data_IF_786512159177
#
_entry.id   IF_786512159177
#
_cell.length_a   1.000
_cell.length_b   1.000
_cell.length_c   1.000
_cell.angle_alpha   90.00
_cell.angle_beta   90.00
_cell.angle_gamma   90.00
#
_symmetry.space_group_name_H-M   'P 1'
#
loop_
_entity.id
_entity.type
_entity.pdbx_description
1 polymer ?
#
# COMPACT_ATOMS: atom_id res chain seq x y z
N UNK A 1 6.87 3.92 19.98
CA UNK A 1 6.45 2.79 18.90
C UNK A 1 5.18 3.73 18.70
N UNK A 2 4.68 3.84 17.11
CA UNK A 2 3.26 4.08 17.08
C UNK A 2 2.31 3.03 17.36
N UNK A 3 0.79 3.77 17.85
CA UNK A 3 0.36 2.51 18.16
C UNK A 3 -0.54 2.46 17.12
N UNK A 4 -0.64 2.75 16.01
CA UNK A 4 -1.45 2.68 14.86
C UNK A 4 -1.00 1.92 13.28
N UNK A 5 -1.33 0.65 13.32
CA UNK A 5 -1.51 0.18 12.20
C UNK A 5 -1.79 0.91 10.90
N UNK A 6 -0.53 1.02 10.00
CA UNK A 6 -0.76 1.90 8.71
C UNK A 6 -0.86 0.97 7.83
N UNK A 7 -0.66 -0.72 7.89
CA UNK A 7 -0.31 -1.19 6.66
C UNK A 7 0.49 -2.60 7.28
N UNK A 8 0.55 -3.18 6.37
CA UNK A 8 1.11 -4.97 6.65
C UNK A 8 1.99 -5.11 6.06
N UNK A 9 3.54 -5.67 6.55
CA UNK A 9 4.40 -6.36 5.56
C UNK A 9 4.22 -7.80 5.35
N UNK A 10 4.34 -8.15 4.19
CA UNK A 10 3.91 -9.19 3.56
C UNK A 10 5.77 -10.34 3.23
N UNK A 11 6.05 -10.64 3.87
CA UNK A 11 7.56 -11.44 3.13
C UNK A 11 7.14 -12.09 2.14
N UNK A 12 8.19 -12.08 1.33
CA UNK A 12 8.24 -13.07 0.01
C UNK A 12 9.52 -13.51 -0.77
N UNK A 13 9.92 -14.05 -1.40
CA UNK A 13 11.16 -13.89 -2.11
C UNK A 13 11.24 -12.54 -3.00
N UNK A 14 12.37 -11.86 -3.18
CA UNK A 14 12.36 -10.26 -4.47
C UNK A 14 12.25 -11.23 -5.32
N UNK A 15 11.61 -10.62 -6.54
CA UNK A 15 10.87 -10.70 -7.82
C UNK A 15 9.48 -11.41 -7.67
N UNK A 16 9.47 -12.07 -6.60
CA UNK A 16 7.78 -12.84 -6.35
C UNK A 16 6.58 -11.96 -6.94
N UNK A 17 5.71 -12.27 -7.52
CA UNK A 17 4.54 -11.14 -8.49
C UNK A 17 3.77 -10.49 -7.49
N UNK A 18 3.25 -9.62 -7.57
CA UNK A 18 2.61 -8.48 -6.48
C UNK A 18 1.04 -8.33 -7.80
N UNK A 19 -0.19 -9.24 -6.82
CA UNK A 19 -1.02 -8.67 -7.48
C UNK A 19 -1.85 -7.20 -7.25
N UNK A 20 -2.71 -6.67 -7.97
CA UNK A 20 -3.97 -5.74 -7.48
C UNK A 20 -4.95 -6.43 -6.60
N UNK A 21 -4.63 -6.20 -5.23
CA UNK A 21 -6.23 -6.37 -4.30
C UNK A 21 -7.64 -6.13 -4.73
N UNK A 22 -7.32 -4.79 -5.39
CA UNK A 22 -8.67 -4.29 -5.71
C UNK A 22 -9.07 -4.13 -7.49
N UNK A 23 -9.89 -3.43 -8.19
CA UNK A 23 -10.26 -3.22 -9.12
C UNK A 23 -9.93 -1.57 -9.45
N UNK A 24 -9.59 -0.82 -9.94
CA UNK A 24 -9.83 0.61 -10.00
C UNK A 24 -8.68 1.46 -10.62
N UNK A 25 -7.98 2.76 -10.67
CA UNK A 25 -7.47 3.23 -11.66
C UNK A 25 -5.82 3.45 -10.82
N UNK A 26 -5.11 2.99 -11.32
CA UNK A 26 -3.46 3.37 -10.92
C UNK A 26 -3.32 5.20 -10.78
N UNK A 27 -3.06 5.66 -9.82
CA UNK A 27 -3.26 6.65 -9.32
C UNK A 27 -1.55 7.51 -9.22
N UNK A 28 -0.71 6.51 -8.86
CA UNK A 28 0.37 6.81 -8.96
C UNK A 28 1.29 5.66 -9.53
N UNK A 29 2.36 5.75 -9.97
CA UNK A 29 3.45 5.02 -10.04
C UNK A 29 4.48 5.26 -9.73
N UNK A 30 5.91 5.40 -9.33
CA UNK A 30 6.73 5.68 -9.26
C UNK A 30 7.59 6.12 -7.89
N UNK A 31 9.22 6.36 -7.50
CA UNK A 31 9.55 5.99 -6.53
C UNK A 31 9.63 6.91 -5.45
N UNK A 32 9.12 6.73 -4.21
CA UNK A 32 9.52 7.47 -3.59
C UNK A 32 10.01 7.26 -1.95
N UNK A 33 10.74 8.59 -1.37
CA UNK A 33 11.87 8.38 -0.59
C UNK A 33 12.09 7.10 0.17
N UNK A 34 10.93 7.17 1.09
CA UNK A 34 10.70 5.91 1.69
C UNK A 34 10.24 4.35 1.28
N UNK A 35 9.23 4.92 0.45
CA UNK A 35 8.48 3.97 -0.47
C UNK A 35 8.95 3.14 -1.42
N UNK A 36 9.97 3.57 -1.47
CA UNK A 36 11.20 2.90 -2.69
C UNK A 36 10.04 2.87 -3.99
N UNK A 37 10.02 2.28 -4.76
CA UNK A 37 9.18 1.92 -6.03
C UNK A 37 7.65 1.63 -5.61
N UNK A 38 6.56 2.18 -5.78
CA UNK A 38 5.24 2.18 -5.54
C UNK A 38 4.41 2.34 -6.22
N UNK A 39 3.20 1.31 -6.17
CA UNK A 39 1.92 1.69 -7.03
C UNK A 39 1.18 2.33 -5.59
N UNK A 40 -0.01 3.15 -6.39
CA UNK A 40 -1.20 3.51 -5.38
C UNK A 40 -1.97 3.79 -6.42
N UNK A 41 -3.40 2.66 -6.27
CA UNK A 41 -4.61 2.45 -6.97
C UNK A 41 -5.17 3.06 -6.32
N UNK A 42 -6.48 3.86 -6.55
CA UNK A 42 -8.20 4.38 -6.26
C UNK A 42 -8.77 3.22 -6.19
N UNK A 43 -9.54 2.17 -5.75
CA UNK A 43 -10.28 1.45 -5.86
C UNK A 43 -11.87 1.99 -4.97
N UNK A 44 -12.63 1.22 -4.90
CA UNK A 44 -13.70 1.74 -4.25
C UNK A 44 -13.74 2.35 -2.68
N UNK A 45 -14.81 2.99 -2.59
CA UNK A 45 -15.24 3.90 -1.86
C UNK A 45 -14.12 4.66 -1.21
N UNK A 46 -13.79 4.83 -2.45
CA UNK A 46 -12.57 6.58 -2.24
C UNK A 46 -11.27 5.62 -1.50
N UNK A 47 -10.67 4.75 -1.90
CA UNK A 47 -9.96 3.94 -0.71
C UNK A 47 -8.35 3.95 -1.75
N UNK A 48 -7.56 4.41 -1.41
CA UNK A 48 -6.09 4.20 -1.99
C UNK A 48 -5.44 2.74 -1.54
N UNK A 49 -5.28 2.09 -2.59
CA UNK A 49 -4.69 0.88 -2.27
C UNK A 49 -2.87 0.87 -2.43
N UNK A 50 -2.02 0.96 -1.57
CA UNK A 50 -0.59 1.49 -1.47
C UNK A 50 0.01 0.02 -1.77
N UNK A 51 1.01 -0.26 -2.63
CA UNK A 51 1.80 -1.04 -2.65
C UNK A 51 3.17 -0.73 -2.53
N UNK A 52 3.83 -0.84 -1.83
CA UNK A 52 5.34 -0.15 -1.73
C UNK A 52 6.83 -1.25 -1.51
N UNK A 53 8.15 -0.72 -1.47
CA UNK A 53 8.85 -1.71 -1.63
C UNK A 53 9.29 -2.53 -2.98
N UNK A 54 8.59 -2.27 -3.83
CA UNK A 54 8.57 -3.30 -4.83
C UNK A 54 9.98 -3.06 -5.63
N UNK A 55 10.12 -4.31 -6.31
CA UNK A 55 11.43 -4.25 -7.14
C UNK A 55 11.27 -3.89 -8.34
N UNK A 56 10.63 -4.04 -9.20
CA UNK A 56 9.89 -3.61 -10.43
C UNK A 56 8.50 -3.23 -10.38
N UNK A 57 8.24 -2.38 -10.94
CA UNK A 57 6.84 -1.67 -11.24
C UNK A 57 6.46 -2.06 -12.58
N UNK A 58 5.31 -2.67 -13.14
CA UNK A 58 4.90 -3.26 -14.23
C UNK A 58 3.65 -2.25 -14.89
N UNK A 59 2.52 -1.76 -13.80
CA UNK A 59 1.31 -0.97 -13.99
C UNK A 59 1.81 0.35 -13.83
N UNK A 60 1.71 1.25 -15.06
CA UNK A 60 1.33 2.54 -15.35
C UNK A 60 0.48 3.55 -14.99
N UNK A 61 0.73 4.92 -14.49
CA UNK A 61 -0.08 5.62 -13.64
C UNK A 61 -0.97 6.40 -14.88
N UNK A 62 -2.59 6.82 -14.85
CA UNK A 62 -3.94 6.39 -15.63
C UNK A 62 -4.09 5.20 -15.78
N UNK A 63 -3.81 3.80 -15.93
CA UNK A 63 -4.06 3.06 -16.55
C UNK A 63 -5.07 2.20 -15.24
N UNK A 64 -6.31 2.06 -16.07
CA UNK A 64 -7.36 0.87 -14.98
C UNK A 64 -6.44 -0.92 -14.90
N UNK A 65 -6.54 -1.17 -13.58
CA UNK A 65 -6.24 -2.56 -13.35
C UNK A 65 -7.70 -3.18 -12.60
N UNK A 66 -7.67 -4.54 -13.00
CA UNK A 66 -8.22 -5.83 -12.40
C UNK A 66 -7.52 -6.31 -11.32
N UNK A 67 -8.62 -6.57 -9.53
CA UNK A 67 -8.40 -7.65 -8.89
C UNK A 67 -7.79 -8.73 -9.45
N UNK A 68 -6.32 -9.34 -8.82
CA UNK A 68 -6.01 -9.82 -9.22
C UNK A 68 -4.92 -9.84 -10.47
N UNK A 69 -4.69 -8.67 -11.61
CA UNK A 69 -3.82 -8.47 -12.01
C UNK A 69 -2.31 -8.29 -11.73
N UNK A 70 -1.23 -8.59 -12.81
CA UNK A 70 0.06 -8.43 -12.23
C UNK A 70 0.18 -6.90 -12.36
N UNK A 71 0.55 -6.41 -11.37
CA UNK A 71 1.52 -4.96 -10.91
C UNK A 71 2.56 -4.57 -10.50
N UNK A 72 3.51 -5.56 -10.37
CA UNK A 72 4.96 -5.22 -9.86
C UNK A 72 5.55 -6.45 -9.35
N UNK A 73 6.75 -6.33 -8.61
CA UNK A 73 7.07 -7.27 -8.33
C UNK A 73 7.68 -7.33 -6.86
N UNK A 74 7.55 -8.15 -5.49
CA UNK A 74 8.39 -7.77 -4.27
C UNK A 74 9.89 -7.39 -4.28
N UNK A 75 10.34 -6.38 -3.73
CA UNK A 75 11.31 -5.97 -3.67
C UNK A 75 12.06 -5.83 -1.86
N UNK A 76 13.21 -5.08 -1.99
CA UNK A 76 13.28 -3.99 -0.64
C UNK A 76 14.16 -2.91 -1.17
N UNK A 77 13.06 -2.03 -1.78
CA UNK A 77 13.37 -0.46 -1.94
C UNK A 77 12.91 0.53 -1.40
N UNK A 78 13.62 1.81 -1.28
CA UNK A 78 13.28 2.68 -0.44
C UNK A 78 13.92 2.52 1.17
N UNK A 79 12.96 2.69 2.08
CA UNK A 79 13.77 2.42 3.51
C UNK A 79 13.74 0.73 3.95
N UNK A 80 13.20 -0.13 2.66
CA UNK A 80 13.54 -1.65 3.10
C UNK A 80 14.82 -2.12 2.82
N UNK A 81 15.63 -1.26 2.18
CA UNK A 81 17.26 -1.38 1.99
C UNK A 81 17.68 -2.17 2.99
N UNK A 82 18.26 -3.00 2.66
CA UNK A 82 18.90 -4.43 3.99
C UNK A 82 18.37 -4.76 4.81
N UNK A 83 17.39 -5.04 4.45
CA UNK A 83 16.01 -5.96 5.11
C UNK A 83 15.42 -6.90 4.75
N UNK A 84 14.67 -8.08 5.25
CA UNK A 84 14.16 -9.21 4.15
C UNK A 84 13.15 -8.53 3.24
N UNK A 85 13.37 -8.96 2.03
CA UNK A 85 12.25 -8.27 1.19
C UNK A 85 11.03 -8.58 1.62
N UNK A 86 10.21 -7.43 1.43
CA UNK A 86 8.51 -7.47 1.77
C UNK A 86 7.69 -6.72 0.42
N UNK A 87 6.58 -6.70 0.76
CA UNK A 87 5.73 -5.88 0.09
C UNK A 87 5.10 -5.47 1.50
N UNK A 88 5.24 -3.74 1.53
CA UNK A 88 4.76 -3.08 2.31
C UNK A 88 2.89 -2.58 1.42
N UNK A 89 1.70 -3.03 2.60
CA UNK A 89 0.66 -2.62 1.77
C UNK A 89 -0.10 -1.89 2.69
N UNK A 90 -1.19 -0.86 2.26
CA UNK A 90 -1.90 -0.37 2.74
C UNK A 90 -2.93 0.26 2.23
N UNK A 91 -4.48 0.14 2.66
CA UNK A 91 -5.22 0.88 2.63
C UNK A 91 -5.82 2.16 3.25
N UNK A 92 -5.79 3.21 2.50
CA UNK A 92 -5.88 4.59 3.44
C UNK A 92 -7.26 5.30 2.48
N UNK A 93 -8.38 5.90 3.25
CA UNK A 93 -9.14 7.00 2.79
C UNK A 93 -8.52 8.21 2.68
N UNK A 94 -9.49 8.54 1.18
CA UNK A 94 -9.67 10.46 1.18
C UNK A 94 -10.64 11.08 1.79
N UNK A 95 -11.57 10.71 2.63
CA UNK A 95 -12.41 11.10 3.05
C UNK A 95 -12.09 10.41 4.69
N UNK A 96 -11.36 11.19 5.53
CA UNK A 96 -11.15 10.86 7.15
C UNK A 96 -12.45 10.21 7.51
N UNK A 97 -12.63 8.72 8.79
CA UNK A 97 -13.87 8.60 9.63
C UNK A 97 -13.05 9.21 11.10
N UNK A 98 -13.93 10.43 11.47
CA UNK A 98 -13.67 11.26 12.63
C UNK A 98 -13.97 10.46 13.85
N UNK A 99 -14.50 9.39 13.48
CA UNK A 99 -15.11 8.59 14.66
C UNK A 99 -13.67 7.45 15.36
N UNK A 100 -12.80 7.25 14.23
CA UNK A 100 -12.13 6.68 14.48
C UNK A 100 -10.53 7.14 15.25
N UNK A 101 -10.21 8.09 15.57
CA UNK A 101 -9.25 9.01 16.33
C UNK A 101 -9.70 8.14 17.63
N UNK A 102 -7.93 8.49 18.08
CA UNK A 102 -7.41 7.66 19.37
C UNK A 102 -6.26 8.74 20.07
N UNK A 103 -6.31 8.96 21.35
CA UNK A 103 -4.93 9.67 21.95
C UNK A 103 -4.21 8.74 22.56
N UNK A 104 -3.64 7.21 21.53
CA UNK A 104 -2.56 7.08 21.40
C UNK A 104 -1.39 7.65 20.52
N UNK A 105 -0.32 7.45 20.86
CA UNK A 105 0.75 7.98 19.67
C UNK A 105 0.28 8.45 18.40
N UNK A 106 -0.07 9.05 17.75
CA UNK A 106 -0.32 9.24 15.94
C UNK A 106 -1.80 8.57 15.97
N UNK A 107 -2.67 8.36 17.01
CA UNK A 107 -3.89 8.14 16.96
C UNK A 107 -5.01 9.14 15.50
N UNK A 108 -4.60 10.00 15.14
CA UNK A 108 -5.51 11.11 14.08
C UNK A 108 -5.37 10.16 13.00
N UNK A 109 -3.84 9.32 12.72
CA UNK A 109 -4.15 8.52 11.28
C UNK A 109 -4.96 7.03 11.45
N UNK A 110 -5.59 7.19 12.78
CA UNK A 110 -6.62 5.97 12.28
C UNK A 110 -7.91 6.19 11.32
N UNK A 111 -8.03 7.63 11.42
CA UNK A 111 -9.29 8.10 10.66
C UNK A 111 -9.01 7.82 9.41
N UNK A 112 -7.71 7.87 8.75
CA UNK A 112 -7.35 7.32 7.13
C UNK A 112 -6.82 6.38 6.68
N UNK A 113 -6.28 5.74 7.76
CA UNK A 113 -5.90 4.16 7.94
C UNK A 113 -7.04 2.92 7.99
N UNK A 114 -7.15 2.42 7.02
CA UNK A 114 -7.95 1.54 7.26
C UNK A 114 -6.92 -0.28 7.50
N UNK A 115 -7.52 -0.95 8.39
CA UNK A 115 -6.63 -2.10 8.74
C UNK A 115 -6.61 -3.20 7.50
N UNK A 116 -6.21 -3.31 6.65
CA UNK A 116 -6.49 -4.32 5.63
C UNK A 116 -6.93 -5.54 5.70
N UNK A 117 -6.73 -5.91 6.99
CA UNK A 117 -7.24 -7.30 7.45
C UNK A 117 -8.62 -7.46 8.33
N UNK A 118 -9.33 -6.07 8.48
CA UNK A 118 -10.81 -5.98 8.80
C UNK A 118 -11.69 -6.09 7.80
N UNK A 119 -11.56 -6.49 6.86
CA UNK A 119 -12.18 -6.93 5.53
C UNK A 119 -11.96 -8.10 4.56
N UNK A 120 -11.30 -9.12 4.97
CA UNK A 120 -11.40 -10.18 4.63
C UNK A 120 -12.76 -11.33 5.39
#
# INVERSE_FOLDING_TARGET
KSGVHKGIDIFAKQGTPVIASTNGLVIYTGNLRMGGNVVMVLGPKWRIYYYAHLDRIYSKTFNWVSRGEFIGTVGSSGNAAGKPPHLHFSVLTLIPYPWRFSQQTQGWKKMFFVNPTDGF
#
